data_IF_173755198970
#
_entry.id   IF_173755198970
#
_cell.length_a   1.000
_cell.length_b   1.000
_cell.length_c   1.000
_cell.angle_alpha   90.00
_cell.angle_beta   90.00
_cell.angle_gamma   90.00
#
_symmetry.space_group_name_H-M   'P 1'
#
loop_
_entity.id
_entity.type
_entity.pdbx_description
1 polymer ?
#
# COMPACT_ATOMS: atom_id res chain seq x y z
N UNK A 1 -14.96 -6.33 -5.37
CA UNK A 1 -14.67 -7.35 -4.29
C UNK A 1 -12.82 -7.12 -4.76
N UNK A 2 -12.12 -6.82 -3.61
CA UNK A 2 -10.57 -6.80 -3.89
C UNK A 2 -10.17 -8.00 -3.83
N UNK A 3 -9.28 -7.98 -5.33
CA UNK A 3 -8.71 -8.99 -6.02
C UNK A 3 -7.17 -8.58 -5.95
N UNK A 4 -5.90 -9.59 -5.53
CA UNK A 4 -4.88 -9.41 -5.45
C UNK A 4 -4.11 -10.62 -6.96
N UNK A 5 -3.59 -10.31 -7.77
CA UNK A 5 -3.50 -11.40 -8.83
C UNK A 5 -2.07 -11.08 -8.89
N UNK A 6 -1.21 -12.25 -8.95
CA UNK A 6 0.21 -12.16 -8.41
C UNK A 6 0.57 -12.36 -7.04
N UNK A 7 1.98 -12.70 -7.34
CA UNK A 7 2.29 -12.70 -5.66
C UNK A 7 3.88 -11.79 -5.44
N UNK A 8 3.48 -11.19 -4.32
CA UNK A 8 4.59 -9.38 -3.70
C UNK A 8 5.89 -10.67 -3.41
N UNK A 9 6.93 -10.62 -4.41
CA UNK A 9 8.10 -10.86 -4.55
C UNK A 9 8.76 -9.25 -4.61
N UNK A 10 9.38 -9.23 -3.51
CA UNK A 10 10.67 -8.52 -3.37
C UNK A 10 11.94 -8.54 -2.61
N UNK A 11 12.76 -7.49 -3.03
CA UNK A 11 14.11 -7.65 -2.88
C UNK A 11 14.64 -6.43 -1.86
N UNK A 12 15.41 -6.35 -0.96
CA UNK A 12 15.66 -5.66 0.14
C UNK A 12 16.59 -4.56 -0.71
N UNK A 13 16.77 -3.62 -0.63
CA UNK A 13 17.52 -2.45 -1.34
C UNK A 13 18.78 -2.01 -0.55
N UNK A 14 18.22 -1.73 0.68
CA UNK A 14 19.02 -1.39 1.63
C UNK A 14 18.97 -2.69 3.39
N UNK A 15 19.60 -2.90 4.25
CA UNK A 15 19.23 -2.98 5.55
C UNK A 15 18.60 -2.60 6.30
N UNK A 16 17.97 -1.63 5.33
CA UNK A 16 16.97 -0.59 6.49
C UNK A 16 15.56 -0.66 6.27
N UNK A 17 14.71 -0.47 5.29
CA UNK A 17 13.44 0.01 5.20
C UNK A 17 13.04 -0.02 3.86
N UNK A 18 13.83 0.27 2.56
CA UNK A 18 13.65 -0.06 1.42
C UNK A 18 13.34 -1.31 0.85
N UNK A 19 12.65 -1.66 0.24
CA UNK A 19 12.19 -2.85 -0.67
C UNK A 19 11.89 -2.28 -2.23
N UNK A 20 12.64 -3.19 -2.92
CA UNK A 20 12.14 -3.33 -5.05
C UNK A 20 11.21 -4.44 -4.89
N UNK A 21 10.44 -4.28 -5.85
CA UNK A 21 8.96 -5.28 -6.21
C UNK A 21 9.89 -5.84 -7.74
N UNK A 22 10.20 -7.31 -7.64
CA UNK A 22 10.96 -8.27 -8.73
C UNK A 22 10.45 -8.09 -9.45
N UNK A 23 9.23 -8.03 -9.77
CA UNK A 23 8.23 -8.45 -10.39
C UNK A 23 6.34 -8.18 -10.37
N UNK A 24 5.97 -7.82 -11.39
CA UNK A 24 4.70 -6.82 -11.70
C UNK A 24 3.72 -7.73 -10.38
N UNK A 25 3.01 -6.90 -9.81
CA UNK A 25 1.59 -8.04 -9.31
C UNK A 25 0.37 -6.48 -9.52
N UNK A 26 -0.97 -7.23 -9.30
CA UNK A 26 -1.87 -6.47 -10.19
C UNK A 26 -3.11 -6.19 -8.35
N UNK A 27 -3.63 -5.66 -9.12
CA UNK A 27 -4.74 -5.01 -7.72
C UNK A 27 -6.27 -4.66 -8.47
N UNK A 28 -6.89 -5.46 -7.93
CA UNK A 28 -8.55 -4.74 -8.54
C UNK A 28 -9.64 -4.27 -7.15
N UNK A 29 -9.65 -3.19 -7.31
CA UNK A 29 -10.09 -2.37 -5.67
C UNK A 29 -11.47 -2.11 -6.13
N UNK A 30 -12.56 -2.20 -5.07
CA UNK A 30 -13.85 -1.88 -5.16
C UNK A 30 -13.84 -0.46 -5.08
N UNK A 31 -13.13 0.71 -4.18
CA UNK A 31 -12.89 1.73 -3.79
C UNK A 31 -12.61 2.77 -5.16
N UNK A 32 -11.62 2.44 -6.08
CA UNK A 32 -11.30 2.67 -6.95
C UNK A 32 -12.64 2.43 -8.21
N UNK A 33 -13.26 1.24 -8.51
CA UNK A 33 -14.79 1.15 -9.00
C UNK A 33 -15.87 2.05 -8.58
N UNK A 34 -16.10 2.62 -7.55
CA UNK A 34 -17.07 3.06 -6.30
C UNK A 34 -16.62 4.58 -7.12
N UNK A 35 -15.68 5.22 -7.06
CA UNK A 35 -15.06 6.61 -7.35
C UNK A 35 -14.63 6.80 -9.11
N UNK A 36 -15.71 5.97 -10.02
CA UNK A 36 -15.50 6.13 -11.10
C UNK A 36 -14.05 5.67 -11.53
N UNK A 37 -13.26 5.18 -11.14
CA UNK A 37 -11.82 5.04 -11.73
C UNK A 37 -11.50 3.59 -12.47
N UNK A 38 -10.48 3.53 -13.24
CA UNK A 38 -10.20 2.05 -13.69
C UNK A 38 -9.86 0.94 -12.46
N UNK A 39 -11.01 0.54 -12.15
CA UNK A 39 -10.66 -0.67 -10.71
C UNK A 39 -9.37 -1.76 -10.72
N UNK A 40 -8.84 -1.50 -11.82
CA UNK A 40 -7.65 -2.63 -11.85
C UNK A 40 -6.41 -1.85 -11.86
N UNK A 41 -5.15 -1.86 -11.61
CA UNK A 41 -4.18 -0.84 -11.53
C UNK A 41 -3.07 -1.95 -11.18
N UNK A 42 -1.72 -1.98 -11.92
CA UNK A 42 -0.54 -3.04 -11.69
C UNK A 42 0.77 -1.66 -11.05
N UNK A 43 1.31 -2.63 -10.46
CA UNK A 43 2.38 -2.19 -9.88
C UNK A 43 3.51 -2.85 -10.51
N UNK A 44 4.35 -2.03 -11.19
CA UNK A 44 5.85 -2.92 -12.07
C UNK A 44 6.55 -3.08 -11.25
N UNK A 45 7.70 -4.14 -12.19
CA UNK A 45 9.04 -4.29 -11.19
C UNK A 45 10.00 -2.86 -11.39
N UNK A 46 10.73 -3.27 -10.10
CA UNK A 46 11.15 -1.92 -10.17
C UNK A 46 10.82 -0.86 -9.39
N UNK A 47 9.83 -0.97 -8.78
CA UNK A 47 8.79 0.02 -7.80
C UNK A 47 9.44 -0.34 -6.63
N UNK A 48 9.89 0.61 -6.30
CA UNK A 48 10.56 0.90 -4.35
C UNK A 48 9.62 1.13 -3.83
N UNK A 49 9.58 0.88 -2.54
CA UNK A 49 8.31 1.11 -1.26
C UNK A 49 8.75 0.92 -0.27
N UNK A 50 8.34 1.58 1.11
CA UNK A 50 8.90 1.63 2.74
C UNK A 50 8.08 0.55 3.07
N UNK A 51 8.65 -0.27 3.46
CA UNK A 51 8.00 -1.26 4.69
C UNK A 51 7.86 -0.90 5.63
N UNK A 52 8.36 0.15 6.30
CA UNK A 52 8.68 0.79 7.75
C UNK A 52 7.96 1.78 8.31
N UNK A 53 6.92 2.74 7.67
CA UNK A 53 6.56 4.16 7.38
C UNK A 53 5.44 4.27 8.44
N UNK A 54 5.23 3.11 9.16
CA UNK A 54 4.52 3.32 10.31
C UNK A 54 4.95 2.58 11.27
N UNK A 55 5.63 3.04 12.38
CA UNK A 55 6.04 2.65 13.63
C UNK A 55 5.77 1.93 14.93
N UNK A 56 4.44 2.58 14.46
CA UNK A 56 4.22 1.97 16.12
C UNK A 56 2.99 0.34 15.97
N UNK A 57 2.86 0.39 14.81
CA UNK A 57 2.46 -1.06 14.43
C UNK A 57 3.20 -1.47 13.27
N UNK A 58 3.95 -2.29 13.24
CA UNK A 58 4.34 -2.74 12.11
C UNK A 58 3.70 -3.42 11.13
N UNK A 59 3.87 -3.57 10.06
CA UNK A 59 2.96 -3.36 8.57
C UNK A 59 1.86 -4.36 8.86
N UNK A 60 0.51 -4.30 8.79
CA UNK A 60 -0.17 -6.29 9.10
C UNK A 60 -0.49 -6.09 7.54
N UNK A 61 -0.52 -5.29 6.54
CA UNK A 61 -0.38 -5.92 5.12
C UNK A 61 0.90 -5.47 4.22
N UNK A 62 1.73 -6.02 3.83
CA UNK A 62 2.76 -5.62 2.81
C UNK A 62 2.28 -4.90 1.84
N UNK A 63 1.00 -6.02 0.89
CA UNK A 63 0.74 -6.15 -0.41
C UNK A 63 -0.51 -4.84 0.12
N UNK A 64 -1.35 -4.55 1.07
CA UNK A 64 -1.89 -3.25 1.30
C UNK A 64 -0.46 -2.67 1.17
N UNK A 65 0.25 -1.99 1.87
CA UNK A 65 1.49 -0.82 1.80
C UNK A 65 1.64 -0.70 0.16
N UNK A 66 1.98 -1.36 -0.34
CA UNK A 66 2.51 -1.68 -1.98
C UNK A 66 1.48 -0.97 -2.62
N UNK A 67 0.17 -1.14 -2.31
CA UNK A 67 -1.07 -0.51 -3.06
C UNK A 67 -1.37 0.82 -2.72
N UNK A 68 -0.85 1.33 -1.35
CA UNK A 68 -0.89 1.96 -1.11
C UNK A 68 0.71 3.41 -1.33
N UNK A 69 1.71 2.53 -1.06
CA UNK A 69 2.52 3.57 -1.96
C UNK A 69 2.45 3.70 -3.04
N UNK A 70 2.42 2.88 -4.07
CA UNK A 70 2.24 3.23 -5.72
C UNK A 70 0.99 4.43 -5.86
N UNK A 71 -0.27 3.85 -5.66
CA UNK A 71 -1.35 5.04 -5.61
C UNK A 71 -1.32 6.39 -5.20
N UNK A 72 -0.24 6.19 -3.72
CA UNK A 72 0.58 7.62 -3.44
C UNK A 72 1.24 8.36 -4.37
N UNK A 73 1.84 7.74 -5.49
CA UNK A 73 2.72 8.45 -6.60
C UNK A 73 2.35 9.25 -7.14
N UNK A 74 2.99 10.32 -7.32
CA UNK A 74 2.76 11.58 -8.23
C UNK A 74 2.20 11.65 -9.91
N UNK A 75 2.71 10.45 -10.31
CA UNK A 75 2.26 9.77 -11.85
C UNK A 75 1.63 8.05 -11.60
N UNK A 76 1.21 7.97 -10.75
CA UNK A 76 0.72 6.55 -10.59
C UNK A 76 -0.75 6.93 -11.69
N UNK A 77 -0.61 5.53 -11.92
CA UNK A 77 -2.71 5.30 -12.73
C UNK A 77 -2.86 4.04 -11.95
N UNK A 78 -4.39 4.04 -11.59
CA UNK A 78 -4.73 5.58 -11.89
C UNK A 78 -4.28 7.03 -11.00
N UNK A 79 -3.80 8.00 -11.52
CA UNK A 79 -4.10 8.99 -10.57
C UNK A 79 -4.90 9.07 -9.61
N UNK A 80 -4.76 9.14 -7.69
CA UNK A 80 -5.40 9.37 -7.05
C UNK A 80 -5.25 10.32 -5.78
N UNK A 81 -6.09 10.99 -5.17
CA UNK A 81 -6.01 11.35 -4.08
C UNK A 81 -5.58 10.28 -2.63
N UNK A 82 -4.73 11.16 -1.67
CA UNK A 82 -4.17 10.25 -0.96
C UNK A 82 -5.16 9.62 0.13
N UNK A 83 -6.72 10.27 0.35
CA UNK A 83 -7.68 9.26 0.72
C UNK A 83 -8.78 7.90 0.16
N UNK A 84 -8.34 8.69 -1.08
CA UNK A 84 -8.57 6.91 -2.24
C UNK A 84 -7.34 6.33 -2.13
N UNK A 85 -6.31 6.68 -2.01
CA UNK A 85 -5.26 5.53 -1.50
C UNK A 85 -5.20 4.83 -0.13
N UNK A 86 -5.62 5.44 0.52
CA UNK A 86 -5.85 5.22 1.91
C UNK A 86 -7.05 4.38 2.21
N UNK A 87 -7.77 4.42 1.77
CA UNK A 87 -9.46 3.58 1.07
C UNK A 87 -9.06 2.29 0.43
N UNK A 88 -8.18 1.89 -0.35
CA UNK A 88 -8.04 1.28 -1.29
C UNK A 88 -7.17 0.55 -0.02
N UNK A 89 -6.40 0.95 0.29
CA UNK A 89 -5.40 0.53 1.76
C UNK A 89 -6.32 -0.49 2.76
N UNK A 90 -6.95 0.22 3.30
CA UNK A 90 -8.14 -0.30 4.03
C UNK A 90 -8.82 -1.69 3.43
N UNK A 91 -9.16 -1.40 2.35
CA UNK A 91 -10.09 -2.67 1.70
C UNK A 91 -9.49 -3.49 1.36
N UNK A 92 -8.19 -3.39 1.21
CA UNK A 92 -6.93 -4.77 1.21
C UNK A 92 -6.37 -5.62 2.58
N UNK A 93 -6.55 -4.59 3.24
CA UNK A 93 -6.57 -4.88 5.20
C UNK A 93 -7.79 -5.57 5.21
N UNK A 94 -9.05 -5.31 5.00
CA UNK A 94 -10.37 -5.81 5.34
C UNK A 94 -10.52 -7.65 4.54
N UNK A 95 -9.35 -7.16 3.13
CA UNK A 95 -9.81 -8.91 2.46
C UNK A 95 -9.01 -10.35 3.18
N UNK A 96 -7.43 -9.22 3.59
CA UNK A 96 -6.62 -10.25 4.12
C UNK A 96 -7.52 -10.86 5.33
N UNK A 97 -8.24 -10.02 6.56
CA UNK A 97 -8.58 -9.61 7.93
C UNK A 97 -9.69 -11.14 8.12
N UNK A 98 -10.49 -11.06 6.68
CA UNK A 98 -11.55 -11.76 5.85
C UNK A 98 -10.69 -13.41 5.67
N UNK A 99 -9.80 -13.75 4.82
CA UNK A 99 -8.55 -14.80 5.03
C UNK A 99 -8.43 -15.83 6.28
N UNK A 100 -8.59 -14.54 7.33
CA UNK A 100 -7.80 -14.82 8.59
C UNK A 100 -8.72 -15.58 9.76
N UNK A 101 -8.91 -17.00 9.98
CA UNK A 101 -9.23 -17.56 11.13
C UNK A 101 -9.36 -16.45 12.05
N UNK A 102 -10.21 -16.79 13.12
CA UNK A 102 -9.97 -16.12 14.61
C UNK A 102 -11.30 -16.11 15.33
N UNK A 103 -11.33 -16.15 16.49
CA UNK A 103 -12.53 -15.74 17.09
C UNK A 103 -12.76 -14.34 17.60
N UNK A 104 -14.08 -13.71 17.98
CA UNK A 104 -14.53 -12.57 17.96
C UNK A 104 -13.70 -11.33 18.40
N UNK A 105 -13.36 -11.76 19.21
CA UNK A 105 -11.72 -10.52 20.31
C UNK A 105 -10.72 -10.23 19.13
N UNK A 106 -10.22 -11.54 18.66
CA UNK A 106 -9.09 -11.10 17.58
C UNK A 106 -9.55 -9.99 16.19
N UNK A 107 -11.23 -10.73 15.92
CA UNK A 107 -11.72 -9.62 14.66
C UNK A 107 -12.23 -8.33 15.18
N UNK A 108 -12.20 -8.00 16.56
CA UNK A 108 -12.09 -6.58 17.28
C UNK A 108 -10.99 -6.22 16.93
N UNK A 109 -10.07 -6.68 17.61
CA UNK A 109 -8.83 -6.20 17.67
C UNK A 109 -7.62 -5.54 16.07
N UNK A 110 -8.37 -6.67 14.93
CA UNK A 110 -7.97 -6.31 13.87
C UNK A 110 -8.40 -5.02 13.45
N UNK A 111 -10.01 -4.98 13.53
CA UNK A 111 -10.69 -4.00 13.04
C UNK A 111 -10.11 -2.41 13.48
N UNK A 112 -10.22 -2.67 15.26
CA UNK A 112 -9.83 -1.25 15.32
C UNK A 112 -8.46 -0.75 14.71
N UNK A 113 -7.26 -1.60 14.83
CA UNK A 113 -5.79 -1.90 14.42
C UNK A 113 -6.19 -1.18 13.06
N UNK A 114 -7.00 -1.87 12.24
CA UNK A 114 -7.40 -1.12 10.86
C UNK A 114 -7.78 0.16 10.87
N UNK A 115 -8.18 0.75 11.40
CA UNK A 115 -8.84 2.02 11.74
C UNK A 115 -8.27 3.21 12.12
N UNK A 116 -7.04 2.58 13.17
CA UNK A 116 -5.98 3.32 13.46
C UNK A 116 -4.95 3.44 12.74
N UNK A 117 -4.59 2.16 12.01
CA UNK A 117 -4.00 2.50 10.76
C UNK A 117 -4.23 3.51 9.73
N UNK A 118 -5.45 3.19 8.81
CA UNK A 118 -6.16 4.33 8.05
C UNK A 118 -6.23 5.96 8.28
N UNK A 119 -6.33 6.33 9.39
CA UNK A 119 -6.14 7.59 10.11
C UNK A 119 -4.94 8.24 10.31
N UNK A 120 -3.57 7.33 10.55
CA UNK A 120 -2.46 7.28 10.27
C UNK A 120 -1.99 7.53 8.86
N UNK A 121 -2.36 6.87 8.04
CA UNK A 121 -2.13 7.14 6.54
C UNK A 121 -2.62 7.92 5.79
N UNK A 122 -3.97 8.70 6.46
CA UNK A 122 -4.65 9.72 5.71
C UNK A 122 -4.12 10.95 6.49
N UNK A 123 -3.62 11.18 7.52
CA UNK A 123 -3.14 12.24 8.12
C UNK A 123 -1.40 12.45 8.13
N UNK A 124 -0.67 11.79 7.95
CA UNK A 124 0.87 11.55 8.09
C UNK A 124 1.31 12.81 7.08
N UNK A 125 2.07 13.43 7.49
CA UNK A 125 3.07 14.29 6.43
C UNK A 125 4.25 13.38 6.16
N UNK A 126 4.34 13.87 5.02
CA UNK A 126 5.65 13.54 4.48
C UNK A 126 6.30 11.84 3.31
N UNK A 127 4.65 11.75 2.69
CA UNK A 127 4.88 10.28 2.22
C UNK A 127 4.59 10.44 1.16
N UNK A 128 5.28 9.79 -0.39
CA UNK A 128 5.29 9.05 -1.69
C UNK A 128 4.52 10.18 -2.52
N UNK A 129 3.82 11.17 -2.51
CA UNK A 129 3.11 12.04 -3.39
C UNK A 129 3.90 12.50 -4.23
N UNK A 130 5.27 13.39 -3.94
CA UNK A 130 6.16 13.58 -4.75
C UNK A 130 6.60 12.95 -5.60
N UNK A 131 6.98 12.02 -5.13
CA UNK A 131 8.06 10.80 -6.16
C UNK A 131 7.32 10.27 -6.74
N UNK A 132 7.75 9.88 -8.28
CA UNK A 132 7.24 9.24 -9.42
C UNK A 132 7.59 7.83 -8.94
N UNK A 133 6.55 7.14 -9.92
CA UNK A 133 6.43 5.40 -9.81
C UNK A 133 7.92 4.98 -10.16
N UNK A 134 9.00 5.18 -10.58
CA UNK A 134 9.81 4.94 -11.26
C UNK A 134 11.13 5.84 -10.32
N UNK A 135 10.81 6.60 -9.76
CA UNK A 135 11.74 7.16 -8.71
C UNK A 135 13.01 5.87 -8.21
N UNK A 136 14.21 6.31 -8.54
CA UNK A 136 15.39 5.81 -7.76
C UNK A 136 15.32 5.71 -6.43
N UNK A 137 16.23 4.73 -5.69
CA UNK A 137 16.55 4.46 -4.26
C UNK A 137 16.93 5.80 -3.65
N UNK A 138 17.90 6.31 -4.41
CA UNK A 138 18.48 8.05 -4.06
C UNK A 138 17.30 8.56 -3.71
N UNK A 139 16.48 9.34 -4.74
CA UNK A 139 15.96 10.17 -4.76
C UNK A 139 14.72 9.74 -3.97
N UNK A 140 14.24 8.90 -3.49
CA UNK A 140 13.25 8.30 -2.23
C UNK A 140 14.28 8.45 -1.07
N UNK A 141 15.33 7.90 -0.74
CA UNK A 141 15.73 8.47 0.25
C UNK A 141 17.08 9.66 0.88
N UNK A 142 16.36 10.58 -0.56
CA UNK A 142 17.10 12.03 -0.76
C UNK A 142 18.85 12.29 -0.09
N UNK A 143 19.49 11.06 -0.74
CA UNK A 143 20.89 11.20 -0.93
C UNK A 143 21.10 11.99 -2.41
N UNK A 144 21.72 12.47 -2.09
CA UNK A 144 22.65 13.53 -3.47
C UNK A 144 24.14 13.52 -3.59
#
# INVERSE_FOLDING_TARGET
>A
MTRIIGDLITEHIDDTKYVRLTQPIRFVSRVLYEEGLPDEFEVSAGFIMDFESVPIVKGTSKRGGTAHDYLSRSDSVPLVTKAIAAAVYLEIMAYRDGLMDGGVFRRFDRWWRRWLKYGVVRVAPGYFHRHRVMATYEEIAGIS
#
